data_IF_933343923946
#
_entry.id   IF_933343923946
#
_cell.length_a   1.000
_cell.length_b   1.000
_cell.length_c   1.000
_cell.angle_alpha   90.00
_cell.angle_beta   90.00
_cell.angle_gamma   90.00
#
_symmetry.space_group_name_H-M   'P 1'
#
loop_
_entity.id
_entity.type
_entity.pdbx_description
1 polymer ?
#
# COMPACT_ATOMS: atom_id res chain seq x y z
N UNK A 1 6.22 7.05 16.57
CA UNK A 1 5.65 7.61 15.58
C UNK A 1 4.52 7.68 14.74
N UNK A 2 3.85 7.99 14.19
CA UNK A 2 2.27 8.05 14.31
C UNK A 2 2.31 7.57 12.42
N UNK A 3 1.93 6.14 12.29
CA UNK A 3 2.36 5.34 11.25
C UNK A 3 0.63 5.17 10.39
N UNK A 4 0.53 5.41 9.06
CA UNK A 4 -0.53 5.30 8.29
C UNK A 4 -0.80 4.15 7.75
N UNK A 5 -1.67 2.96 8.05
CA UNK A 5 -1.83 2.03 7.35
C UNK A 5 -2.66 1.94 6.04
N UNK A 6 -2.35 2.53 5.01
CA UNK A 6 -3.26 2.50 3.74
C UNK A 6 -3.57 1.28 3.10
N UNK A 7 -5.10 0.77 3.00
CA UNK A 7 -5.51 -0.48 2.78
C UNK A 7 -6.83 -0.24 2.00
N UNK A 8 -7.16 -0.46 0.55
CA UNK A 8 -8.34 -0.53 -0.35
C UNK A 8 -8.45 -1.58 0.11
N UNK A 9 -9.85 -2.27 0.52
CA UNK A 9 -10.48 -3.13 0.62
C UNK A 9 -12.55 -3.73 -0.12
N UNK A 10 -12.21 -4.62 -0.63
CA UNK A 10 -13.66 -4.88 -1.42
C UNK A 10 -13.84 -6.36 -1.40
N UNK A 11 -15.03 -6.59 -1.34
CA UNK A 11 -15.92 -8.15 -0.92
C UNK A 11 -16.49 -8.35 -2.30
N UNK A 12 -16.00 -7.34 -3.37
CA UNK A 12 -15.84 -8.18 -4.92
C UNK A 12 -15.13 -9.00 -5.55
N UNK A 13 -16.23 -9.98 -6.19
CA UNK A 13 -15.63 -11.35 -6.44
C UNK A 13 -15.28 -12.27 -5.51
N UNK A 14 -15.83 -11.80 -4.08
CA UNK A 14 -15.67 -12.95 -3.27
C UNK A 14 -17.22 -13.45 -2.66
N UNK A 15 -16.44 -14.43 -2.13
CA UNK A 15 -18.00 -15.25 -1.46
C UNK A 15 -18.18 -15.19 0.09
N UNK A 16 -17.94 -14.04 0.89
CA UNK A 16 -17.10 -13.48 1.94
C UNK A 16 -18.48 -13.70 2.46
N UNK A 17 -18.92 -14.44 4.16
CA UNK A 17 -20.22 -14.74 4.26
C UNK A 17 -20.18 -14.10 5.77
N UNK A 18 -18.47 -14.16 6.41
CA UNK A 18 -18.44 -13.72 7.94
C UNK A 18 -17.04 -12.94 8.14
N UNK A 19 -17.23 -12.58 8.90
CA UNK A 19 -15.40 -12.17 9.21
C UNK A 19 -14.45 -13.05 9.27
N UNK A 20 -14.15 -13.98 9.09
CA UNK A 20 -13.39 -14.82 8.98
C UNK A 20 -13.18 -15.17 7.64
N UNK A 21 -13.83 -15.15 6.85
CA UNK A 21 -13.41 -15.14 5.26
C UNK A 21 -12.65 -13.86 4.63
N UNK A 22 -12.90 -13.01 5.30
CA UNK A 22 -12.67 -11.50 4.93
C UNK A 22 -10.86 -11.71 5.57
N UNK A 23 -10.22 -11.24 4.12
CA UNK A 23 -8.77 -11.14 4.04
C UNK A 23 -8.11 -10.30 5.24
N UNK A 24 -8.70 -9.01 5.10
CA UNK A 24 -7.89 -7.70 5.99
C UNK A 24 -7.66 -8.74 7.64
N UNK A 25 -9.13 -8.99 7.96
CA UNK A 25 -9.56 -9.85 9.50
C UNK A 25 -8.77 -11.12 9.83
N UNK A 26 -8.34 -12.22 8.73
CA UNK A 26 -7.92 -13.49 9.04
C UNK A 26 -6.60 -13.45 8.49
N UNK A 27 -6.22 -12.53 8.11
CA UNK A 27 -4.71 -12.48 7.04
C UNK A 27 -3.60 -11.36 8.16
N UNK A 28 -4.38 -10.09 7.62
CA UNK A 28 -3.82 -9.11 7.57
C UNK A 28 -3.61 -8.69 9.08
N UNK A 29 -4.70 -8.40 10.15
CA UNK A 29 -5.23 -8.11 11.26
C UNK A 29 -4.57 -9.44 12.36
N UNK A 30 -4.84 -10.24 11.97
CA UNK A 30 -4.29 -11.58 13.05
C UNK A 30 -2.61 -11.51 12.45
N UNK A 31 -2.04 -11.33 11.66
CA UNK A 31 -0.89 -11.78 11.57
C UNK A 31 -0.16 -10.08 12.20
N UNK A 32 -0.53 -9.22 12.44
CA UNK A 32 -0.33 -8.09 12.69
C UNK A 32 -0.47 -8.09 13.98
N UNK A 33 -1.33 -8.49 14.98
CA UNK A 33 -1.41 -8.57 15.96
C UNK A 33 -0.27 -9.24 16.72
N UNK A 34 0.57 -9.86 16.24
CA UNK A 34 1.61 -10.49 16.93
C UNK A 34 3.31 -9.98 16.05
N UNK A 35 3.34 -8.81 15.30
CA UNK A 35 4.26 -8.80 14.54
C UNK A 35 4.43 -6.95 14.82
N UNK A 36 3.70 -6.34 14.92
CA UNK A 36 3.37 -4.69 14.75
C UNK A 36 4.50 -4.63 16.33
N UNK A 37 5.05 -3.38 16.37
CA UNK A 37 6.10 -2.94 17.16
C UNK A 37 5.45 -1.62 17.82
N UNK A 38 4.90 -1.96 19.13
CA UNK A 38 4.32 -1.83 20.46
C UNK A 38 4.26 0.25 20.62
N UNK A 39 5.39 0.54 20.41
CA UNK A 39 5.83 1.90 20.83
C UNK A 39 5.67 3.15 20.26
N UNK A 40 5.08 2.67 18.46
CA UNK A 40 4.38 3.66 17.80
C UNK A 40 3.01 3.64 17.54
N UNK A 41 1.70 4.55 17.21
CA UNK A 41 0.58 4.78 16.87
C UNK A 41 0.59 4.23 15.27
N UNK A 42 -0.31 3.29 15.69
CA UNK A 42 -0.70 2.44 14.01
C UNK A 42 -1.78 2.41 14.21
N UNK A 43 -2.44 3.46 12.48
CA UNK A 43 -3.74 3.55 12.11
C UNK A 43 -4.22 2.93 10.88
N UNK A 44 -4.78 1.80 10.88
CA UNK A 44 -5.77 1.38 9.19
C UNK A 44 -6.72 2.26 9.11
N UNK A 45 -5.99 2.71 7.86
CA UNK A 45 -7.23 3.78 7.06
C UNK A 45 -7.82 2.63 5.91
N UNK A 46 -8.90 2.37 6.39
CA UNK A 46 -9.44 1.54 5.43
C UNK A 46 -10.61 2.09 4.27
N UNK A 47 -10.01 2.18 2.88
CA UNK A 47 -11.12 2.34 1.97
C UNK A 47 -12.14 0.99 1.49
N UNK A 48 -13.12 1.75 1.48
CA UNK A 48 -14.31 0.56 1.14
C UNK A 48 -14.93 1.40 -0.05
N UNK A 49 -15.37 0.65 -1.13
CA UNK A 49 -16.13 0.55 -2.58
C UNK A 49 -17.62 0.99 -2.03
N UNK A 50 -17.80 2.07 -2.69
CA UNK A 50 -19.31 2.47 -2.57
C UNK A 50 -20.17 1.66 -2.61
N UNK A 51 -21.63 1.37 -1.83
CA UNK A 51 -22.35 0.21 -1.98
C UNK A 51 -21.67 -1.53 -1.77
N UNK A 52 -20.59 -1.45 -1.00
CA UNK A 52 -20.31 -2.75 -0.85
C UNK A 52 -20.83 -3.80 0.31
N UNK A 53 -22.01 -4.79 0.13
CA UNK A 53 -22.71 -4.52 1.41
C UNK A 53 -22.05 -5.51 2.10
N UNK A 54 -20.95 -6.13 2.41
CA UNK A 54 -20.35 -6.72 3.39
C UNK A 54 -20.07 -6.15 4.09
N UNK A 55 -19.58 -5.00 3.97
CA UNK A 55 -18.63 -4.03 5.26
C UNK A 55 -20.09 -3.38 6.00
N UNK A 56 -20.90 -4.00 6.75
CA UNK A 56 -22.24 -3.47 7.44
C UNK A 56 -21.88 -3.63 9.18
N UNK A 57 -22.82 -2.54 9.53
CA UNK A 57 -22.20 -2.41 11.01
C UNK A 57 -21.86 -3.29 12.03
N UNK A 58 -22.20 -4.69 11.90
CA UNK A 58 -21.88 -5.55 12.47
C UNK A 58 -20.57 -6.35 12.62
N UNK A 59 -20.01 -6.11 10.69
CA UNK A 59 -18.34 -6.52 10.55
C UNK A 59 -17.79 -5.50 11.05
N UNK A 60 -17.76 -4.32 10.58
CA UNK A 60 -17.09 -3.05 11.52
C UNK A 60 -17.20 -3.47 12.42
N UNK A 61 -17.94 -3.15 14.04
CA UNK A 61 -18.03 -3.46 14.95
C UNK A 61 -17.02 -4.56 15.88
N UNK A 62 -17.11 -5.64 15.17
CA UNK A 62 -16.14 -6.90 15.20
C UNK A 62 -15.08 -6.91 14.75
N UNK A 63 -14.65 -5.96 13.69
CA UNK A 63 -12.94 -5.42 13.45
C UNK A 63 -12.33 -4.58 14.51
N UNK A 64 -13.28 -2.88 14.89
CA UNK A 64 -13.24 -2.50 15.62
C UNK A 64 -13.04 -3.11 17.13
N UNK A 65 -13.79 -3.61 17.70
CA UNK A 65 -13.24 -4.78 18.73
C UNK A 65 -11.92 -5.14 18.71
N UNK A 66 -11.78 -6.22 18.02
CA UNK A 66 -10.17 -6.97 17.27
C UNK A 66 -9.13 -6.07 17.42
N UNK A 67 -9.41 -4.56 17.07
CA UNK A 67 -8.37 -3.39 16.63
C UNK A 67 -8.11 -3.40 18.71
N UNK A 68 -9.41 -3.12 19.15
CA UNK A 68 -9.15 -2.50 20.32
C UNK A 68 -8.60 -3.45 21.27
N UNK A 69 -8.10 -4.69 20.80
CA UNK A 69 -7.10 -5.56 22.02
C UNK A 69 -5.74 -4.83 21.89
N UNK A 70 -5.08 -4.08 20.66
CA UNK A 70 -3.69 -3.99 20.31
C UNK A 70 -3.70 -2.45 21.09
N UNK A 71 -2.20 -2.29 21.72
CA UNK A 71 -2.25 -0.89 22.03
C UNK A 71 -1.55 -0.33 21.30
N UNK A 72 -1.94 0.96 21.06
CA UNK A 72 -1.91 2.31 20.12
C UNK A 72 -2.53 1.71 18.70
N UNK A 73 -2.98 1.09 18.50
CA UNK A 73 -3.69 0.82 17.17
C UNK A 73 -5.15 1.16 17.13
N UNK A 74 -5.48 2.05 16.08
CA UNK A 74 -6.74 2.65 15.54
C UNK A 74 -6.88 1.75 14.38
N UNK A 75 -7.90 2.36 14.26
CA UNK A 75 -8.68 1.65 12.69
C UNK A 75 -9.90 2.95 11.87
N UNK A 76 -9.49 3.07 11.27
CA UNK A 76 -10.84 3.99 10.44
C UNK A 76 -11.80 3.30 9.38
N UNK A 77 -12.59 3.25 8.77
CA UNK A 77 -13.75 2.97 7.58
C UNK A 77 -13.77 4.65 6.76
N UNK A 78 -13.18 3.96 5.39
CA UNK A 78 -13.24 5.36 4.50
C UNK A 78 -14.04 4.85 3.39
N UNK A 79 -15.30 5.60 2.82
CA UNK A 79 -15.87 4.92 2.13
C UNK A 79 -15.33 5.64 0.51
N UNK A 80 -15.06 5.53 -0.39
CA UNK A 80 -14.86 6.10 -1.42
C UNK A 80 -16.41 6.63 -2.51
N UNK A 81 -16.01 7.54 -2.42
CA UNK A 81 -17.47 8.21 -3.50
C UNK A 81 -17.59 7.78 -5.08
N UNK A 82 -18.69 8.14 -5.20
CA UNK A 82 -19.07 8.21 -6.68
C UNK A 82 -17.91 8.49 -7.92
N UNK A 83 -17.12 9.34 -7.85
CA UNK A 83 -16.12 9.98 -8.09
C UNK A 83 -14.73 8.98 -8.58
N UNK A 84 -14.59 7.86 -7.65
CA UNK A 84 -13.68 6.94 -8.00
C UNK A 84 -14.12 5.68 -8.57
N UNK A 85 -13.72 5.30 -9.79
CA UNK A 85 -14.01 4.31 -10.31
C UNK A 85 -13.31 3.31 -9.90
N UNK A 86 -14.30 2.02 -9.68
CA UNK A 86 -13.75 0.78 -8.64
C UNK A 86 -12.82 0.12 -9.63
N UNK A 87 -12.08 -0.45 -9.03
CA UNK A 87 -10.68 -0.85 -9.28
C UNK A 87 -9.52 -0.01 -9.51
N UNK A 88 -9.60 1.40 -9.49
CA UNK A 88 -8.83 2.43 -9.84
C UNK A 88 -7.89 2.48 -8.66
N UNK A 89 -7.10 1.47 -8.13
CA UNK A 89 -6.30 1.78 -7.09
C UNK A 89 -5.75 2.51 -6.94
N UNK A 90 -4.79 3.18 -7.80
CA UNK A 90 -3.91 3.92 -7.19
C UNK A 90 -4.63 5.41 -6.47
N UNK A 91 -5.67 5.56 -7.31
CA UNK A 91 -6.30 6.38 -6.81
C UNK A 91 -7.20 6.79 -5.43
N UNK A 92 -7.16 5.33 -5.67
CA UNK A 92 -8.13 4.83 -3.71
C UNK A 92 -7.12 5.06 -2.65
N UNK A 93 -5.53 4.26 -2.88
CA UNK A 93 -4.56 4.52 -2.08
C UNK A 93 -4.33 6.07 -1.69
N UNK A 94 -4.12 6.92 -3.03
CA UNK A 94 -4.06 8.64 -3.09
C UNK A 94 -4.98 8.70 -1.80
N UNK A 95 -6.16 8.17 -1.70
CA UNK A 95 -7.08 9.12 -0.86
C UNK A 95 -7.17 8.78 0.10
N UNK A 96 -6.67 7.72 0.22
CA UNK A 96 -6.29 7.08 1.88
C UNK A 96 -5.42 8.28 2.29
N UNK A 97 -3.95 7.86 1.90
CA UNK A 97 -2.96 8.75 1.64
C UNK A 97 -3.17 10.33 2.11
N UNK A 98 -3.77 10.89 1.56
CA UNK A 98 -3.78 12.14 1.77
C UNK A 98 -4.51 11.70 3.04
N UNK A 99 -5.77 11.19 3.47
CA UNK A 99 -6.39 11.46 4.72
C UNK A 99 -5.07 11.25 6.29
N UNK A 100 -4.31 10.04 5.78
CA UNK A 100 -3.32 10.01 6.72
C UNK A 100 -2.14 10.82 7.04
N UNK A 101 -1.82 11.71 5.60
CA UNK A 101 -1.18 12.83 5.69
C UNK A 101 -1.34 14.61 6.35
N UNK A 102 -3.04 14.25 6.35
CA UNK A 102 -3.71 15.01 6.70
C UNK A 102 -3.22 15.19 8.23
N UNK A 103 -3.95 13.85 8.98
CA UNK A 103 -4.02 13.38 10.31
C UNK A 103 -2.51 13.51 11.02
N UNK A 104 -1.64 13.77 10.22
CA UNK A 104 -0.42 13.96 10.57
C UNK A 104 0.36 12.70 11.43
N UNK A 105 0.25 11.86 10.41
CA UNK A 105 0.91 10.63 10.13
C UNK A 105 2.33 10.32 9.58
N UNK A 106 3.68 10.54 10.36
CA UNK A 106 4.90 10.56 10.14
C UNK A 106 5.66 9.55 9.02
N UNK A 107 4.55 8.52 8.52
CA UNK A 107 5.33 7.33 8.02
C UNK A 107 4.05 6.42 7.39
N UNK A 108 4.02 5.73 6.28
CA UNK A 108 2.98 5.83 5.55
C UNK A 108 3.26 3.76 4.55
N UNK A 109 2.68 2.61 5.56
CA UNK A 109 2.50 1.69 4.49
C UNK A 109 1.37 1.63 3.69
N UNK A 110 2.08 1.25 2.63
CA UNK A 110 0.86 0.89 1.02
C UNK A 110 0.76 -0.51 1.60
N UNK A 111 -0.46 -1.44 1.38
CA UNK A 111 -0.69 -2.64 1.22
C UNK A 111 -1.93 -3.45 0.97
N UNK A 112 -2.02 -4.51 0.52
CA UNK A 112 -3.29 -5.00 0.05
C UNK A 112 -3.96 -5.87 1.87
N UNK A 113 -4.74 -5.72 1.59
CA UNK A 113 -6.32 -6.48 2.67
C UNK A 113 -5.69 -8.08 2.78
N UNK A 114 -4.74 -9.00 2.00
CA UNK A 114 -4.05 -10.03 2.34
C UNK A 114 -2.94 -10.34 2.18
N UNK A 115 -1.97 -8.84 2.98
CA UNK A 115 -0.71 -9.32 3.62
C UNK A 115 -0.34 -9.73 4.74
N UNK A 116 0.20 -11.03 4.47
CA UNK A 116 0.96 -11.96 5.97
C UNK A 116 2.09 -11.01 6.36
N UNK A 117 2.03 -10.54 7.66
CA UNK A 117 3.41 -10.35 8.16
C UNK A 117 3.99 -11.00 9.03
N UNK A 118 5.30 -11.34 8.82
CA UNK A 118 5.97 -12.85 9.01
C UNK A 118 6.82 -12.59 10.32
N UNK A 119 7.56 -11.44 10.48
CA UNK A 119 8.31 -10.70 11.67
C UNK A 119 8.34 -9.59 12.09
N UNK A 120 8.58 -9.54 13.49
CA UNK A 120 8.94 -8.27 14.62
C UNK A 120 10.03 -7.65 14.32
N UNK A 121 9.75 -6.36 14.37
CA UNK A 121 10.81 -4.87 14.12
C UNK A 121 11.12 -4.47 12.79
N UNK A 122 9.82 -5.26 12.34
CA UNK A 122 10.04 -4.51 10.43
C UNK A 122 9.56 -3.30 10.31
N UNK A 123 8.93 -2.81 11.08
CA UNK A 123 8.21 -1.20 11.11
C UNK A 123 9.34 -0.24 12.06
N UNK A 124 10.04 -0.60 12.76
CA UNK A 124 11.41 0.02 13.20
C UNK A 124 12.89 0.05 12.08
N UNK A 125 12.51 -1.17 11.53
CA UNK A 125 13.82 -1.36 10.93
C UNK A 125 13.64 -0.21 10.13
N UNK A 126 12.24 -0.42 8.93
CA UNK A 126 12.01 0.77 7.59
C UNK A 126 12.13 1.78 8.12
N UNK A 127 11.75 2.54 9.02
CA UNK A 127 11.87 3.77 10.11
C UNK A 127 13.46 4.57 10.03
N UNK A 128 14.31 3.10 10.31
CA UNK A 128 15.63 3.65 10.45
C UNK A 128 16.18 3.93 9.07
N UNK A 129 15.68 3.20 8.48
CA UNK A 129 16.47 2.85 7.42
C UNK A 129 16.27 4.45 6.42
N UNK A 130 14.61 4.77 6.54
CA UNK A 130 14.87 6.14 6.03
C UNK A 130 14.94 7.09 6.51
N UNK A 131 14.96 7.23 7.90
CA UNK A 131 15.82 8.43 9.07
C UNK A 131 17.35 8.42 8.60
N UNK A 132 18.23 7.36 8.52
CA UNK A 132 19.47 7.65 7.73
C UNK A 132 19.77 7.98 6.58
N UNK A 133 18.50 8.28 6.10
CA UNK A 133 18.82 8.46 4.57
C UNK A 133 18.00 9.60 4.45
N UNK A 134 17.35 10.99 5.32
CA UNK A 134 17.15 11.91 5.16
C UNK A 134 15.16 11.55 5.08
N UNK A 135 14.66 10.63 5.51
CA UNK A 135 13.84 10.26 5.47
C UNK A 135 13.64 10.18 3.92
N UNK A 136 14.14 9.80 2.46
CA UNK A 136 13.93 9.94 1.70
C UNK A 136 14.22 8.24 1.15
N UNK A 137 13.19 8.22 0.24
CA UNK A 137 13.54 6.71 -0.40
C UNK A 137 11.91 5.61 0.12
N UNK A 138 11.74 3.89 -0.24
CA UNK A 138 10.97 3.34 -0.12
C UNK A 138 11.65 2.27 0.86
N UNK A 139 10.96 1.65 1.31
CA UNK A 139 11.37 0.25 2.38
C UNK A 139 10.57 0.04 2.39
N UNK A 140 10.36 -1.95 2.74
CA UNK A 140 9.67 -2.86 3.15
C UNK A 140 10.07 -3.75 3.34
N UNK A 141 9.30 -5.10 4.35
CA UNK A 141 9.77 -5.90 3.79
C UNK A 141 9.13 -6.97 2.65
N UNK A 142 10.51 -8.29 2.68
CA UNK A 142 10.41 -8.55 1.23
C UNK A 142 9.52 -9.93 1.01
N UNK A 143 8.25 -9.52 0.29
CA UNK A 143 7.37 -10.65 -0.27
C UNK A 143 7.78 -11.93 -0.67
N UNK A 144 8.33 -12.92 -0.05
CA UNK A 144 8.42 -14.49 -0.35
C UNK A 144 7.68 -15.15 -1.70
N UNK A 145 6.40 -14.35 -1.93
CA UNK A 145 6.05 -14.84 -2.78
C UNK A 145 6.60 -14.35 -4.20
N UNK A 146 6.71 -12.78 -3.67
CA UNK A 146 7.66 -12.01 -5.25
C UNK A 146 8.67 -11.76 -4.50
N UNK A 147 9.92 -11.72 -5.04
CA UNK A 147 11.30 -10.99 -4.53
C UNK A 147 11.72 -10.42 -5.15
N UNK A 148 11.30 -10.18 -6.46
CA UNK A 148 11.71 -9.09 -7.65
C UNK A 148 11.52 -7.47 -7.45
N UNK A 149 10.40 -7.47 -6.61
CA UNK A 149 9.83 -6.25 -6.10
C UNK A 149 9.48 -5.92 -4.99
N UNK A 150 9.13 -4.56 -4.20
CA UNK A 150 8.17 -4.44 -2.98
C UNK A 150 7.01 -4.51 -3.87
N UNK A 151 6.02 -5.28 -3.28
CA UNK A 151 4.93 -5.56 -3.98
C UNK A 151 4.13 -4.19 -2.74
N UNK A 152 4.92 -4.04 -1.97
CA UNK A 152 3.96 -3.43 -0.28
C UNK A 152 5.04 -2.60 -0.23
N UNK A 153 4.32 -0.89 0.31
CA UNK A 153 6.11 -0.04 0.14
C UNK A 153 6.06 0.72 1.60
N UNK A 154 6.59 1.11 1.50
CA UNK A 154 7.06 1.77 3.10
C UNK A 154 7.53 3.30 3.28
N UNK A 155 6.98 4.38 2.92
CA UNK A 155 7.73 5.61 2.99
C UNK A 155 7.21 6.50 4.04
N UNK A 156 8.15 7.69 3.97
CA UNK A 156 8.10 8.76 5.13
C UNK A 156 7.02 9.88 4.47
N UNK A 157 6.63 10.78 5.19
CA UNK A 157 5.59 12.44 5.06
C UNK A 157 6.81 12.77 3.63
N UNK A 158 7.96 12.61 3.62
CA UNK A 158 8.77 13.03 2.36
C UNK A 158 8.18 12.49 1.07
N UNK A 159 7.29 11.77 0.96
CA UNK A 159 6.95 11.14 -0.47
C UNK A 159 5.51 11.92 -0.74
N UNK A 160 4.64 12.37 0.08
CA UNK A 160 3.74 13.63 0.14
C UNK A 160 4.72 14.65 -0.77
N UNK A 161 5.31 15.29 0.19
CA UNK A 161 6.46 16.61 -0.69
C UNK A 161 7.40 16.14 -1.97
N UNK A 162 7.17 15.42 -2.66
CA UNK A 162 7.86 14.81 -3.54
C UNK A 162 7.49 14.78 -4.55
N UNK A 163 6.28 14.40 -4.77
CA UNK A 163 5.19 13.63 -5.47
C UNK A 163 4.05 14.26 -5.44
N UNK A 164 3.62 14.79 -4.38
CA UNK A 164 2.26 15.26 -4.14
C UNK A 164 0.95 13.91 -4.00
N UNK A 165 0.90 12.88 -3.87
CA UNK A 165 0.20 11.23 -4.24
C UNK A 165 1.12 10.32 -3.96
N UNK A 166 0.23 9.07 -3.33
CA UNK A 166 1.63 8.10 -3.36
C UNK A 166 1.71 7.42 -4.47
N UNK A 167 0.87 7.37 -5.56
CA UNK A 167 1.15 6.76 -6.81
C UNK A 167 0.56 7.50 -7.49
N UNK A 168 1.09 7.94 -8.87
CA UNK A 168 0.15 8.71 -9.93
C UNK A 168 -0.85 7.95 -10.50
N UNK A 169 -2.16 9.01 -10.64
CA UNK A 169 -3.20 8.51 -10.73
C UNK A 169 -3.10 7.94 -12.76
N UNK A 170 -2.72 8.28 -13.40
CA UNK A 170 -2.47 7.59 -14.31
C UNK A 170 -2.41 6.03 -14.61
N UNK A 171 -1.91 5.52 -13.60
CA UNK A 171 -1.86 4.03 -13.32
C UNK A 171 -2.58 3.82 -12.82
N UNK A 172 -3.67 2.71 -13.63
CA UNK A 172 -4.42 2.42 -12.49
C UNK A 172 -5.02 1.24 -11.78
N UNK A 173 -4.22 0.09 -11.91
CA UNK A 173 -3.91 -0.49 -10.90
C UNK A 173 -2.63 -1.32 -11.14
N UNK A 174 -2.82 -2.11 -11.62
CA UNK A 174 -1.05 -3.10 -11.84
C UNK A 174 0.31 -2.07 -12.49
N UNK A 175 1.76 -2.28 -12.16
CA UNK A 175 2.35 -1.58 -12.72
C UNK A 175 2.62 -0.32 -11.63
N UNK A 176 1.77 -0.14 -10.37
CA UNK A 176 2.09 0.87 -9.50
C UNK A 176 3.30 0.25 -8.29
N UNK A 177 3.23 -1.00 -8.36
CA UNK A 177 4.60 -1.61 -7.62
C UNK A 177 6.02 -1.45 -8.20
N UNK A 178 5.71 -1.95 -9.70
CA UNK A 178 7.06 -1.51 -10.34
C UNK A 178 7.18 0.23 -10.27
N UNK A 179 6.35 1.08 -10.85
CA UNK A 179 6.87 2.47 -10.55
C UNK A 179 7.43 2.97 -9.39
N UNK A 180 6.77 2.63 -8.11
CA UNK A 180 7.69 3.12 -6.74
C UNK A 180 8.97 2.18 -6.73
N UNK A 181 9.04 1.10 -6.85
CA UNK A 181 10.43 0.49 -7.23
C UNK A 181 11.20 1.06 -8.41
N UNK A 182 10.89 1.59 -8.96
CA UNK A 182 11.70 1.96 -10.24
C UNK A 182 12.19 3.42 -10.17
N UNK A 183 11.28 4.53 -9.59
CA UNK A 183 11.30 6.19 -9.03
C UNK A 183 12.43 5.92 -7.96
N UNK A 184 12.52 5.14 -7.09
CA UNK A 184 13.31 5.45 -6.21
C UNK A 184 14.80 4.53 -6.33
N UNK A 185 14.73 3.93 -7.28
CA UNK A 185 16.40 2.70 -7.82
C UNK A 185 16.83 3.55 -8.39
N UNK A 186 18.47 3.57 -8.26
CA UNK A 186 19.10 1.90 -8.02
C UNK A 186 19.21 2.81 -6.17
N UNK A 187 19.17 4.32 -5.54
CA UNK A 187 19.97 5.28 -4.62
C UNK A 187 19.19 5.13 -3.31
N UNK A 188 17.72 5.01 -3.41
CA UNK A 188 16.59 5.25 -2.30
C UNK A 188 15.56 4.07 -2.08
N UNK A 189 16.01 3.13 -2.75
CA UNK A 189 15.36 1.69 -3.21
C UNK A 189 16.22 1.12 -1.79
N UNK A 190 14.96 0.23 -0.25
CA UNK A 190 15.74 -0.07 0.49
C UNK A 190 14.67 -1.18 1.07
N UNK A 191 15.18 -2.28 0.52
CA UNK A 191 14.05 -3.44 0.89
C UNK A 191 14.62 -4.40 2.23
N UNK A 192 13.88 -4.92 2.93
CA UNK A 192 14.32 -5.12 4.34
C UNK A 192 15.30 -7.01 4.19
N UNK A 193 16.62 -6.86 4.24
CA UNK A 193 16.36 -8.57 4.00
C UNK A 193 16.18 -9.56 4.80
N UNK A 194 16.13 -9.38 6.32
CA UNK A 194 15.59 -9.76 6.96
C UNK A 194 14.41 -9.92 8.02
N UNK A 195 13.25 -9.41 6.64
CA UNK A 195 11.84 -8.93 7.34
C UNK A 195 11.14 -9.37 6.11
N UNK A 196 9.94 -10.17 6.61
CA UNK A 196 8.86 -10.56 5.53
C UNK A 196 7.65 -10.81 5.56
N UNK A 197 7.18 -10.35 4.21
CA UNK A 197 5.69 -10.41 3.79
C UNK A 197 5.34 -11.76 3.58
N UNK A 198 4.14 -12.19 2.85
CA UNK A 198 3.37 -13.02 1.70
C UNK A 198 2.07 -11.98 1.58
N UNK A 199 2.07 -11.66 0.13
CA UNK A 199 0.63 -11.62 -0.44
C UNK A 199 0.05 -12.96 -0.36
N UNK A 200 -0.51 -12.95 -0.03
CA UNK A 200 -1.76 -14.12 0.59
C UNK A 200 -3.34 -13.89 -0.45
N UNK A 201 -3.26 -13.03 -1.37
CA UNK A 201 -4.31 -12.56 -2.47
C UNK A 201 -4.63 -13.72 -3.05
N UNK A 202 -6.33 -13.97 -3.41
CA UNK A 202 -6.94 -14.64 -4.56
C UNK A 202 -6.95 -14.45 -5.72
N UNK A 203 -7.62 -14.43 -6.51
CA UNK A 203 -8.15 -14.33 -7.82
C UNK A 203 -8.54 -12.24 -8.21
N UNK A 204 -8.24 -11.85 -9.30
CA UNK A 204 -7.86 -10.21 -9.30
C UNK A 204 -9.37 -9.83 -8.95
N UNK A 205 -9.50 -8.24 -8.25
CA UNK A 205 -10.70 -7.73 -8.08
C UNK A 205 -11.11 -7.23 -9.30
N UNK A 206 -10.33 -6.77 -10.21
CA UNK A 206 -10.46 -5.29 -10.74
C UNK A 206 -10.36 -5.66 -12.26
N UNK A 207 -10.60 -5.12 -13.34
CA UNK A 207 -10.03 -5.24 -15.05
C UNK A 207 -8.50 -4.80 -14.87
N UNK A 208 -7.71 -5.46 -15.06
CA UNK A 208 -5.95 -5.19 -15.28
C UNK A 208 -5.75 -4.04 -15.88
N UNK A 209 -5.11 -2.86 -15.84
CA UNK A 209 -5.08 -1.42 -16.89
C UNK A 209 -6.27 -1.33 -17.82
N UNK A 210 -7.53 -1.38 -17.29
CA UNK A 210 -8.74 -0.97 -17.98
C UNK A 210 -8.90 -2.24 -19.14
N UNK A 211 -8.43 -3.15 -19.56
CA UNK A 211 -8.28 -3.92 -20.52
C UNK A 211 -9.12 -5.10 -20.18
N UNK A 212 -10.23 -5.72 -20.70
CA UNK A 212 -10.65 -6.77 -19.82
C UNK A 212 -10.23 -8.17 -21.01
N UNK A 213 -9.10 -7.89 -21.98
CA UNK A 213 -8.33 -8.99 -22.88
C UNK A 213 -7.08 -9.13 -22.18
N UNK A 214 -6.41 -8.90 -20.74
CA UNK A 214 -5.86 -8.46 -20.59
C UNK A 214 -4.92 -9.45 -20.27
N UNK A 215 -5.31 -10.67 -20.00
CA UNK A 215 -5.42 -12.18 -19.60
C UNK A 215 -5.35 -12.98 -21.26
N UNK A 216 -5.71 -12.62 -22.01
CA UNK A 216 -5.33 -13.61 -23.74
C UNK A 216 -4.21 -13.21 -24.17
N UNK A 217 -3.51 -12.28 -23.93
CA UNK A 217 -2.20 -11.69 -24.29
C UNK A 217 -0.89 -11.36 -23.10
N UNK A 218 -1.19 -12.66 -22.20
CA UNK A 218 -0.65 -11.60 -20.50
C UNK A 218 0.56 -11.29 -20.51
N UNK A 219 1.38 -12.18 -21.49
CA UNK A 219 2.95 -11.84 -21.69
C UNK A 219 3.47 -10.32 -22.16
N UNK A 220 2.83 -10.72 -23.69
CA UNK A 220 2.99 -9.31 -24.43
C UNK A 220 2.43 -8.29 -23.65
N UNK A 221 1.03 -7.97 -22.96
CA UNK A 221 0.49 -7.04 -22.43
C UNK A 221 1.38 -6.47 -21.42
N UNK A 222 1.89 -7.20 -20.10
CA UNK A 222 2.48 -7.00 -18.85
C UNK A 222 4.18 -6.63 -19.54
N UNK A 223 4.51 -7.25 -20.85
CA UNK A 223 5.88 -6.58 -21.22
C UNK A 223 5.48 -4.72 -21.81
N UNK A 224 4.42 -4.60 -22.17
CA UNK A 224 4.27 -3.50 -22.63
C UNK A 224 3.43 -2.34 -21.40
N UNK A 225 2.73 -2.96 -20.67
CA UNK A 225 2.90 -2.14 -19.69
C UNK A 225 3.55 -1.97 -18.73
N UNK A 226 4.82 -2.54 -18.09
CA UNK A 226 5.74 -2.40 -17.79
C UNK A 226 6.52 -1.27 -18.53
N UNK A 227 7.02 -1.79 -19.33
CA UNK A 227 7.54 -0.93 -20.57
C UNK A 227 7.12 0.27 -19.93
N UNK A 228 5.92 0.94 -20.63
CA UNK A 228 5.37 1.60 -20.34
C UNK A 228 5.53 2.90 -18.99
N UNK A 229 5.27 2.19 -17.99
CA UNK A 229 5.57 2.28 -16.67
C UNK A 229 7.06 2.69 -16.36
N UNK A 230 8.17 2.20 -17.17
CA UNK A 230 9.58 2.39 -16.86
C UNK A 230 9.64 4.09 -17.54
N UNK A 231 9.46 3.54 -18.98
CA UNK A 231 9.25 5.14 -19.84
C UNK A 231 8.85 6.21 -19.31
N UNK A 232 8.15 6.24 -18.43
CA UNK A 232 7.37 7.54 -17.76
C UNK A 232 8.08 7.20 -16.15
N UNK A 233 8.59 6.82 -15.86
CA UNK A 233 9.64 7.00 -14.44
C UNK A 233 10.87 7.59 -15.12
N UNK A 234 11.70 7.29 -15.86
CA UNK A 234 13.11 7.94 -16.28
C UNK A 234 12.71 9.28 -16.79
N UNK A 235 11.66 9.50 -18.15
CA UNK A 235 11.28 11.11 -18.58
C UNK A 235 10.54 11.69 -17.29
N UNK A 236 9.75 11.62 -16.67
CA UNK A 236 9.57 12.57 -15.65
C UNK A 236 9.63 12.17 -13.80
N UNK A 237 9.48 11.29 -13.22
CA UNK A 237 9.35 11.06 -11.44
C UNK A 237 10.84 11.13 -11.06
N UNK A 238 11.85 10.69 -11.92
CA UNK A 238 13.12 10.41 -11.39
C UNK A 238 13.70 12.31 -11.40
N UNK A 239 13.00 12.64 -12.52
CA UNK A 239 12.98 14.24 -12.80
C UNK A 239 12.31 15.12 -11.66
N UNK A 240 11.21 14.65 -11.11
CA UNK A 240 10.69 15.15 -9.99
C UNK A 240 11.78 15.12 -9.01
N UNK A 241 12.21 13.63 -8.52
CA UNK A 241 12.54 13.17 -7.35
C UNK A 241 14.30 13.91 -7.30
N UNK A 242 14.78 14.37 -8.74
CA UNK A 242 16.17 14.98 -8.85
C UNK A 242 16.37 16.75 -8.20
N UNK A 243 15.06 17.00 -9.02
CA UNK A 243 14.53 18.10 -8.63
C UNK A 243 14.70 18.76 -7.16
N UNK A 244 13.94 17.90 -6.68
CA UNK A 244 13.54 18.13 -5.22
C UNK A 244 14.52 17.99 -4.50
N UNK A 245 15.63 16.75 -4.54
CA UNK A 245 16.77 16.63 -4.12
C UNK A 245 17.84 17.64 -4.08
N UNK A 246 18.22 18.56 -5.14
CA UNK A 246 18.52 19.92 -5.65
C UNK A 246 18.03 20.74 -4.94
N UNK A 247 17.21 21.01 -4.81
CA UNK A 247 16.04 22.33 -3.89
C UNK A 247 16.82 22.22 -2.51
N UNK A 248 16.79 20.93 -2.34
CA UNK A 248 17.15 20.94 -0.59
C UNK A 248 18.24 20.45 -0.04
N UNK A 249 19.25 20.68 -0.93
CA UNK A 249 20.28 20.54 -0.93
C UNK A 249 20.87 18.95 -0.20
N UNK A 250 20.28 18.03 -0.84
CA UNK A 250 20.17 16.31 -0.32
C UNK A 250 21.15 15.87 -0.92
#
# INVERSE_FOLDING_TARGET
>A
MKIGFLIPCTSKNRDWQTLNDMYLYNITLKSFLTTYDHEHTNIFYIGIDLGDTFFRDDILNKITRFIGIMKNVEIKFIYFNDNIKKGHLTRMWNVLFQEAYNENCDYFYQCGDDIQFCNKGWVNECIKILQKNNDIGVTSPIDIRNQLILTQSFVSRKHMEIFGFYFPEEIINWGCDDWINYVYRPSYFFPLNNHFCKNLGGTCRYIVDDNEEFFDNYNKNVYKLRKNISDIVESKYKLVLRNYLLQNNI
#
